data_IF_762607597194
#
_entry.id   IF_762607597194
#
_cell.length_a   1.000
_cell.length_b   1.000
_cell.length_c   1.000
_cell.angle_alpha   90.00
_cell.angle_beta   90.00
_cell.angle_gamma   90.00
#
_symmetry.space_group_name_H-M   'P 1'
#
loop_
_entity.id
_entity.type
_entity.pdbx_description
1 polymer ?
#
# COMPACT_ATOMS: atom_id res chain seq x y z
N UNK A 1 18.02 13.48 15.07
CA UNK A 1 16.66 13.70 14.38
C UNK A 1 15.81 14.68 14.88
N UNK A 2 15.35 15.09 13.84
CA UNK A 2 14.29 16.17 14.17
C UNK A 2 12.92 15.74 14.82
N UNK A 3 12.04 16.42 15.00
CA UNK A 3 10.76 15.90 15.66
C UNK A 3 10.02 15.22 14.71
N UNK A 4 10.05 15.59 13.09
CA UNK A 4 9.22 15.51 12.50
C UNK A 4 9.79 14.10 11.61
N UNK A 5 11.36 13.97 11.24
CA UNK A 5 12.13 12.49 10.90
C UNK A 5 11.13 11.71 11.88
N UNK A 6 11.11 11.80 13.42
CA UNK A 6 10.87 10.56 14.12
C UNK A 6 8.92 10.30 14.13
N UNK A 7 8.13 11.32 13.75
CA UNK A 7 6.71 10.80 13.22
C UNK A 7 6.60 10.67 11.37
N UNK A 8 7.94 10.52 10.96
CA UNK A 8 8.23 9.94 9.43
C UNK A 8 8.19 8.42 9.58
N UNK A 9 9.62 8.16 10.86
CA UNK A 9 9.65 7.01 10.83
C UNK A 9 8.51 5.74 11.91
N UNK A 10 8.20 6.67 12.72
CA UNK A 10 6.97 6.09 13.27
C UNK A 10 6.08 5.26 12.33
N UNK A 11 5.61 6.45 11.31
CA UNK A 11 5.08 6.24 9.96
C UNK A 11 4.87 5.28 8.94
N UNK A 12 6.09 5.84 8.61
CA UNK A 12 7.02 4.33 8.14
C UNK A 12 6.50 2.84 8.48
N UNK A 13 6.96 2.62 9.70
CA UNK A 13 6.93 1.84 10.24
C UNK A 13 5.28 0.60 10.73
N UNK A 14 4.63 1.80 11.59
CA UNK A 14 2.92 1.29 11.22
C UNK A 14 2.50 0.62 9.84
N UNK A 15 2.93 1.37 8.56
CA UNK A 15 2.99 0.63 7.30
C UNK A 15 3.31 -0.48 6.97
N UNK A 16 4.84 -0.80 7.33
CA UNK A 16 5.25 -1.63 7.23
C UNK A 16 4.60 -2.91 8.09
N UNK A 17 4.14 -2.61 9.15
CA UNK A 17 3.57 -3.39 9.86
C UNK A 17 1.89 -4.38 9.39
N UNK A 18 1.35 -2.77 9.22
CA UNK A 18 -0.21 -3.37 8.63
C UNK A 18 0.28 -4.37 7.00
N UNK A 19 1.23 -3.94 6.38
CA UNK A 19 1.38 -4.38 5.15
C UNK A 19 1.98 -5.89 5.07
N UNK A 20 2.95 -6.72 6.11
CA UNK A 20 3.13 -7.55 7.17
C UNK A 20 1.83 -8.69 7.24
N UNK A 21 0.97 -7.91 8.18
CA UNK A 21 -0.31 -8.21 8.61
C UNK A 21 -0.95 -8.82 7.59
N UNK A 22 -1.51 -7.43 6.78
CA UNK A 22 -1.73 -8.27 5.54
C UNK A 22 -1.28 -9.45 4.67
N UNK A 23 0.02 -9.56 4.20
CA UNK A 23 0.76 -10.85 3.87
C UNK A 23 0.53 -12.01 4.89
N UNK A 24 0.58 -11.71 6.07
CA UNK A 24 0.49 -13.19 7.01
C UNK A 24 -0.86 -13.71 6.91
N UNK A 25 -2.25 -13.11 6.13
CA UNK A 25 -3.68 -13.54 5.69
C UNK A 25 -3.58 -14.83 4.84
N UNK A 26 -2.49 -13.96 3.89
CA UNK A 26 -2.59 -15.49 2.57
C UNK A 26 -3.16 -14.59 1.39
N UNK A 27 -4.32 -14.26 1.69
CA UNK A 27 -5.27 -13.76 0.47
C UNK A 27 -4.67 -12.63 -0.20
N UNK A 28 -3.77 -11.48 0.12
CA UNK A 28 -2.97 -10.70 -0.63
C UNK A 28 -1.69 -10.46 -0.55
N UNK A 29 -0.89 -10.20 -1.66
CA UNK A 29 0.71 -10.22 -1.30
C UNK A 29 1.11 -8.56 -1.49
N UNK A 30 1.47 -8.60 -0.50
CA UNK A 30 1.82 -6.75 -0.55
C UNK A 30 3.45 -6.34 -0.53
N UNK A 31 4.01 -5.63 -1.23
CA UNK A 31 5.23 -4.92 -0.80
C UNK A 31 5.79 -3.60 -0.80
N UNK A 32 6.77 -3.68 -0.01
CA UNK A 32 7.29 -1.81 0.09
C UNK A 32 8.74 -2.00 -0.24
N UNK A 33 8.81 -0.98 -1.40
CA UNK A 33 10.24 -0.90 -2.10
C UNK A 33 10.70 0.21 -1.03
N UNK A 34 11.99 0.74 -0.96
CA UNK A 34 12.35 1.55 -0.36
C UNK A 34 13.30 2.41 -1.44
N UNK A 35 13.43 3.37 -2.15
CA UNK A 35 13.84 4.58 -2.59
C UNK A 35 14.90 5.18 -2.21
N UNK A 36 15.88 5.11 -2.28
CA UNK A 36 17.17 6.40 -1.56
C UNK A 36 17.30 7.11 -2.04
N UNK A 37 17.11 6.99 -3.57
CA UNK A 37 17.29 7.93 -4.71
C UNK A 37 16.16 9.55 -4.46
N UNK A 38 15.06 8.64 -4.21
CA UNK A 38 13.78 9.36 -4.21
C UNK A 38 13.49 9.71 -2.64
N UNK A 39 14.19 9.75 -2.11
CA UNK A 39 13.56 9.11 -0.28
C UNK A 39 12.48 9.17 -0.26
N UNK A 40 11.68 7.79 -0.94
CA UNK A 40 10.31 7.50 -0.83
C UNK A 40 9.92 6.00 -1.04
N UNK A 41 8.96 5.50 -1.22
CA UNK A 41 8.64 4.12 -1.38
C UNK A 41 7.93 3.92 -2.28
N UNK A 42 7.89 2.38 -2.92
CA UNK A 42 7.06 2.30 -3.63
C UNK A 42 6.21 1.25 -2.75
N UNK A 43 4.50 1.23 -2.97
CA UNK A 43 3.54 0.48 -2.57
C UNK A 43 3.11 -0.39 -3.88
N UNK A 44 3.05 -2.06 -3.50
CA UNK A 44 2.16 -2.75 -4.32
C UNK A 44 1.31 -3.80 -3.79
N UNK A 45 0.13 -4.01 -3.88
CA UNK A 45 -0.68 -4.55 -3.56
C UNK A 45 -1.55 -5.43 -4.68
N UNK A 46 -1.46 -6.69 -4.54
CA UNK A 46 -2.35 -8.08 -5.23
C UNK A 46 -3.31 -8.78 -4.78
N UNK A 47 -4.34 -9.14 -5.37
CA UNK A 47 -5.02 -10.33 -5.04
C UNK A 47 -4.36 -11.36 -4.79
N UNK A 48 -3.94 -12.81 -4.17
CA UNK A 48 -3.56 -13.91 -4.11
C UNK A 48 -1.80 -14.09 -3.94
N UNK A 49 -1.58 -15.07 -3.75
CA UNK A 49 -0.13 -15.06 -4.03
C UNK A 49 0.76 -14.61 -5.22
N UNK A 50 1.67 -13.60 -4.63
CA UNK A 50 2.50 -13.49 -5.71
C UNK A 50 3.52 -14.94 -6.34
N UNK A 51 3.68 -14.80 -8.08
CA UNK A 51 3.75 -16.01 -8.85
C UNK A 51 5.14 -15.38 -9.74
N UNK A 52 6.28 -15.95 -9.72
CA UNK A 52 7.08 -15.54 -10.61
C UNK A 52 6.22 -15.54 -12.53
N UNK A 53 7.03 -14.18 -12.79
CA UNK A 53 6.92 -14.88 -14.18
C UNK A 53 4.93 -14.89 -14.44
N UNK A 54 4.26 -14.74 -13.56
CA UNK A 54 2.95 -14.43 -13.82
C UNK A 54 2.38 -12.61 -13.55
N UNK A 55 1.79 -11.80 -14.93
CA UNK A 55 1.42 -10.78 -14.89
C UNK A 55 -0.13 -11.28 -13.98
N UNK A 56 0.20 -10.15 -12.81
CA UNK A 56 -1.27 -9.77 -12.06
C UNK A 56 -0.98 -8.09 -11.55
N UNK A 57 -2.46 -7.65 -12.08
CA UNK A 57 -2.88 -6.49 -11.78
C UNK A 57 -3.10 -6.18 -10.37
N UNK A 58 -2.38 -5.17 -9.96
CA UNK A 58 -2.81 -4.20 -8.72
C UNK A 58 -3.97 -4.23 -8.52
N UNK A 59 -4.17 -4.37 -6.98
CA UNK A 59 -5.46 -3.94 -6.44
C UNK A 59 -5.06 -2.67 -6.08
N UNK A 60 -3.80 -2.28 -5.77
CA UNK A 60 -3.06 -0.71 -5.46
C UNK A 60 -2.07 -0.94 -5.65
N UNK A 61 -1.58 0.23 -6.27
CA UNK A 61 0.20 0.75 -6.46
C UNK A 61 0.14 1.95 -6.38
N UNK A 62 1.34 2.36 -5.40
CA UNK A 62 1.27 4.22 -5.55
C UNK A 62 3.03 4.45 -5.13
N UNK A 63 3.91 4.90 -6.00
CA UNK A 63 5.17 5.94 -5.92
C UNK A 63 5.15 6.55 -5.03
N UNK A 64 5.52 6.94 -3.78
CA UNK A 64 5.03 8.13 -2.98
C UNK A 64 6.97 8.36 -2.93
N UNK A 65 6.75 10.01 -3.04
CA UNK A 65 8.04 10.52 -3.11
C UNK A 65 7.91 11.44 -1.88
N UNK A 66 9.08 12.09 -0.99
CA UNK A 66 9.11 13.40 -0.35
C UNK A 66 10.07 14.09 -1.07
N UNK A 67 9.45 14.80 -2.27
CA UNK A 67 10.25 16.24 -2.75
C UNK A 67 9.71 17.10 -1.78
N UNK A 68 10.16 17.84 -1.37
CA UNK A 68 9.88 18.86 -0.99
C UNK A 68 9.39 19.19 0.73
N UNK A 69 9.42 17.95 1.64
CA UNK A 69 8.54 17.33 2.78
C UNK A 69 7.41 16.79 3.07
N UNK A 70 6.44 16.50 1.69
CA UNK A 70 5.21 16.20 1.35
C UNK A 70 5.36 15.01 0.52
N UNK A 71 4.60 14.00 1.05
CA UNK A 71 4.49 12.95 0.34
C UNK A 71 3.41 12.56 -0.70
N UNK A 72 4.08 12.51 -2.10
CA UNK A 72 3.38 12.36 -2.98
C UNK A 72 3.04 11.34 -4.02
N UNK A 73 2.03 11.19 -4.13
CA UNK A 73 2.07 9.67 -5.45
C UNK A 73 2.79 10.58 -6.98
N UNK A 74 3.28 9.78 -7.31
CA UNK A 74 4.33 9.81 -8.48
C UNK A 74 3.32 9.42 -9.85
N UNK A 75 2.59 8.60 -9.53
CA UNK A 75 1.49 8.26 -11.01
C UNK A 75 0.03 9.27 -10.51
N UNK A 76 -0.15 9.54 -9.84
CA UNK A 76 -1.19 10.88 -9.93
C UNK A 76 -0.68 12.19 -9.63
N UNK A 77 0.41 12.47 -9.32
CA UNK A 77 1.04 13.86 -8.91
C UNK A 77 0.56 14.30 -7.60
N UNK A 78 -0.70 13.77 -7.17
CA UNK A 78 -1.29 14.09 -5.74
C UNK A 78 -0.73 13.63 -5.05
N UNK A 79 -1.09 14.73 -3.64
CA UNK A 79 -0.51 14.54 -2.16
C UNK A 79 -0.88 12.80 -2.05
N UNK A 80 -0.21 12.04 -1.44
CA UNK A 80 -0.24 10.66 -0.66
C UNK A 80 -1.26 10.59 0.19
N UNK A 81 -2.14 10.33 0.05
CA UNK A 81 -3.53 10.67 1.52
C UNK A 81 -2.94 9.29 2.46
N UNK A 82 -2.43 9.29 3.38
CA UNK A 82 -1.94 7.96 4.07
C UNK A 82 -3.38 8.02 5.23
N UNK A 83 -4.29 8.51 5.02
CA UNK A 83 -5.43 8.59 5.59
C UNK A 83 -6.43 7.25 5.02
N UNK A 84 -6.90 7.61 3.77
CA UNK A 84 -7.29 6.57 2.77
C UNK A 84 -6.16 5.39 2.52
N UNK A 85 -5.41 5.30 2.73
CA UNK A 85 -4.23 4.25 2.32
C UNK A 85 -4.64 3.15 3.60
N UNK A 86 -4.43 3.76 4.80
CA UNK A 86 -4.75 3.19 6.11
C UNK A 86 -6.60 2.49 5.93
N UNK A 87 -7.42 3.30 5.27
CA UNK A 87 -8.38 2.75 5.28
C UNK A 87 -8.99 1.62 4.55
N UNK A 88 -7.87 1.72 3.45
CA UNK A 88 -7.94 0.60 2.24
C UNK A 88 -7.25 -0.47 2.58
N UNK A 89 -6.35 -1.12 3.60
CA UNK A 89 -5.64 -1.88 4.36
C UNK A 89 -6.40 -2.19 5.33
N UNK A 90 -7.33 -1.69 6.13
CA UNK A 90 -7.95 -2.49 6.95
C UNK A 90 -9.22 -2.88 6.26
N UNK A 91 -9.97 -2.61 4.99
CA UNK A 91 -11.02 -3.00 4.23
C UNK A 91 -10.69 -4.32 3.58
N UNK A 92 -9.17 -4.36 3.09
CA UNK A 92 -8.14 -5.47 2.71
C UNK A 92 -8.16 -6.72 4.07
N UNK A 93 -8.00 -6.34 5.44
CA UNK A 93 -7.88 -6.77 6.30
C UNK A 93 -9.41 -7.51 6.63
N UNK A 94 -10.02 -6.96 6.58
CA UNK A 94 -11.49 -7.60 6.86
C UNK A 94 -12.29 -8.67 5.38
N UNK A 95 -11.42 -8.10 4.70
CA UNK A 95 -11.87 -9.13 3.32
C UNK A 95 -11.89 -10.79 4.05
N UNK A 96 -13.28 -11.46 3.29
CA UNK A 96 -13.40 -12.90 3.93
C UNK A 96 -13.56 -12.86 2.47
N UNK A 97 -12.73 -14.78 2.00
CA UNK A 97 -12.90 -15.23 1.14
C UNK A 97 -14.15 -16.16 0.85
N UNK A 98 -14.81 -16.08 1.59
CA UNK A 98 -16.08 -17.18 2.10
C UNK A 98 -17.03 -16.60 1.41
N UNK A 99 -17.19 -15.84 0.76
CA UNK A 99 -18.10 -14.74 -0.07
C UNK A 99 -17.99 -15.78 -0.98
N UNK A 100 -18.93 -16.35 -1.65
CA UNK A 100 -19.28 -16.47 -3.22
C UNK A 100 -19.42 -15.46 -4.09
N UNK A 101 -18.41 -14.64 -4.89
CA UNK A 101 -18.96 -13.30 -5.18
C UNK A 101 -19.65 -13.64 -6.36
N UNK A 102 -21.36 -13.33 -6.24
CA UNK A 102 -21.73 -12.57 -7.69
C UNK A 102 -21.32 -11.44 -7.92
N UNK A 103 -21.00 -10.87 -8.96
CA UNK A 103 -20.06 -10.01 -9.47
C UNK A 103 -20.80 -8.40 -8.93
N UNK A 104 -20.32 -7.91 -7.82
CA UNK A 104 -20.48 -6.56 -7.93
C UNK A 104 -20.16 -5.67 -8.83
N UNK A 105 -20.49 -5.57 -9.75
CA UNK A 105 -20.57 -4.19 -10.81
C UNK A 105 -19.76 -2.59 -9.44
N UNK A 106 -19.27 -2.48 -9.46
CA UNK A 106 -18.74 -1.00 -8.97
C UNK A 106 -19.31 0.17 -9.65
N UNK A 107 -20.31 1.00 -9.52
CA UNK A 107 -20.55 1.53 -10.67
C UNK A 107 -19.33 2.71 -10.44
N UNK A 108 -18.93 3.70 -12.10
CA UNK A 108 -18.42 4.10 -12.47
C UNK A 108 -18.68 5.73 -12.51
#
# INVERSE_FOLDING_TARGET
>A
MSHQDKNTLELITSILKMLYDLNSRGYFTAWLDWSGHTNGFYIKIIKGKWVEGKNVKPVYEALVCSTFGIWKDAFSGQTFDVSKFLSLIQSLMEYKSSVKVKSLKIPT
#
